data_IF_426937957753
#
_entry.id   IF_426937957753
#
_cell.length_a   1.000
_cell.length_b   1.000
_cell.length_c   1.000
_cell.angle_alpha   90.00
_cell.angle_beta   90.00
_cell.angle_gamma   90.00
#
_symmetry.space_group_name_H-M   'P 1'
#
loop_
_entity.id
_entity.type
_entity.pdbx_description
1 polymer ?
#
# COMPACT_ATOMS: atom_id res chain seq x y z
N UNK A 1 15.68 6.34 23.39
CA UNK A 1 14.11 6.42 23.43
C UNK A 1 13.63 6.46 22.66
N UNK A 2 12.31 5.41 22.55
CA UNK A 2 11.17 5.00 21.32
C UNK A 2 9.92 5.26 21.57
N UNK A 3 9.61 6.71 20.32
CA UNK A 3 8.51 7.15 20.48
C UNK A 3 7.37 6.85 19.84
N UNK A 4 6.38 6.18 20.43
CA UNK A 4 5.23 5.91 19.52
C UNK A 4 4.76 6.70 19.05
N UNK A 5 4.00 6.42 17.71
CA UNK A 5 3.16 7.77 16.80
C UNK A 5 2.00 7.56 16.11
N UNK A 6 0.96 8.23 15.82
CA UNK A 6 -0.39 7.57 15.36
C UNK A 6 -0.17 6.71 14.64
N UNK A 7 0.53 6.60 13.05
CA UNK A 7 0.80 6.05 11.98
C UNK A 7 0.90 4.17 12.42
N UNK A 8 1.56 4.26 13.52
CA UNK A 8 1.79 3.02 13.72
C UNK A 8 3.53 2.88 13.69
N UNK A 9 4.17 3.61 13.84
CA UNK A 9 5.75 4.08 13.70
C UNK A 9 6.12 4.24 14.97
N UNK A 10 7.26 3.85 15.21
CA UNK A 10 8.34 4.11 16.47
C UNK A 10 9.37 4.82 15.67
N UNK A 11 9.68 5.75 16.27
CA UNK A 11 11.04 6.48 16.34
C UNK A 11 11.83 6.83 17.33
N UNK A 12 13.04 6.88 16.95
CA UNK A 12 13.81 6.62 18.34
C UNK A 12 14.43 8.18 18.77
N UNK A 13 14.26 8.46 19.56
CA UNK A 13 14.50 10.02 20.09
C UNK A 13 14.39 11.48 19.60
N UNK A 14 13.22 10.96 18.98
CA UNK A 14 12.29 12.22 18.69
C UNK A 14 10.94 12.39 18.61
N UNK A 15 10.78 13.39 19.35
CA UNK A 15 9.44 13.85 20.56
C UNK A 15 8.83 15.09 19.39
N UNK A 16 7.30 14.90 19.38
CA UNK A 16 7.04 16.63 19.20
C UNK A 16 6.87 16.29 17.45
N UNK A 17 7.29 15.39 16.62
CA UNK A 17 7.09 15.07 15.19
C UNK A 17 5.98 14.57 14.49
N UNK A 18 5.78 15.74 13.26
CA UNK A 18 4.29 15.11 12.64
C UNK A 18 4.71 14.14 12.01
N UNK A 19 3.73 12.74 12.34
CA UNK A 19 4.21 11.62 11.33
C UNK A 19 3.35 11.31 10.05
N UNK A 20 3.76 11.62 9.24
CA UNK A 20 2.56 10.93 8.03
C UNK A 20 3.06 9.74 7.30
N UNK A 21 2.30 8.81 6.60
CA UNK A 21 2.61 7.66 5.87
C UNK A 21 2.45 8.50 4.45
N UNK A 22 3.26 7.89 3.74
CA UNK A 22 3.50 8.71 2.57
C UNK A 22 2.33 7.86 1.47
N UNK A 23 1.65 8.90 0.54
CA UNK A 23 1.44 8.34 -0.34
C UNK A 23 1.45 8.03 -1.66
N UNK A 24 2.40 8.11 -1.80
CA UNK A 24 3.39 7.60 -3.20
C UNK A 24 4.04 6.15 -2.77
N UNK A 25 3.70 5.70 -2.21
CA UNK A 25 4.50 4.28 -1.95
C UNK A 25 3.36 3.73 -0.91
N UNK A 26 2.88 4.52 -0.16
CA UNK A 26 1.44 3.56 0.89
C UNK A 26 2.51 2.19 1.45
N UNK A 27 3.48 2.27 2.41
CA UNK A 27 3.61 1.61 3.12
C UNK A 27 2.76 0.81 4.26
N UNK A 28 2.92 -0.51 4.43
CA UNK A 28 1.59 -1.20 5.30
C UNK A 28 3.04 -1.91 6.09
N UNK A 29 2.29 -2.11 7.89
CA UNK A 29 3.09 -3.07 8.51
C UNK A 29 3.60 -4.53 7.73
N UNK A 30 5.15 -4.78 8.01
CA UNK A 30 5.67 -5.63 7.16
C UNK A 30 6.45 -5.30 5.90
N UNK A 31 6.53 -4.26 5.11
CA UNK A 31 7.35 -3.09 4.42
C UNK A 31 8.60 -2.89 5.36
N UNK A 32 9.73 -2.92 4.41
CA UNK A 32 10.86 -1.99 4.84
C UNK A 32 10.51 -0.97 4.81
N UNK A 33 10.41 0.21 5.84
CA UNK A 33 9.96 1.61 5.66
C UNK A 33 11.70 2.40 6.35
N UNK A 34 11.37 3.45 5.79
CA UNK A 34 12.59 4.65 6.37
C UNK A 34 11.58 5.80 6.84
N UNK A 35 12.37 6.59 7.83
CA UNK A 35 11.62 8.36 7.76
C UNK A 35 12.29 9.09 6.92
N UNK A 36 11.66 9.86 6.06
CA UNK A 36 12.28 10.98 5.55
C UNK A 36 11.87 12.38 6.28
N UNK A 37 12.88 13.26 6.62
CA UNK A 37 12.48 14.54 7.47
C UNK A 37 12.29 16.10 6.66
N UNK A 38 10.77 16.21 6.32
CA UNK A 38 10.34 16.77 5.72
C UNK A 38 10.50 18.58 6.24
N UNK A 39 10.74 19.69 4.96
CA UNK A 39 11.45 20.42 5.49
C UNK A 39 10.69 21.43 6.22
N UNK A 40 9.06 20.79 6.65
CA UNK A 40 8.13 21.67 7.32
C UNK A 40 8.25 20.82 8.76
N UNK A 41 9.31 20.10 9.21
CA UNK A 41 9.19 19.68 10.63
C UNK A 41 8.62 18.30 10.45
N UNK A 42 8.21 17.64 9.70
CA UNK A 42 7.13 16.47 10.00
C UNK A 42 8.32 15.58 8.93
N UNK A 43 7.95 14.11 9.51
CA UNK A 43 8.17 12.95 8.88
C UNK A 43 7.40 12.22 8.14
N UNK A 44 7.73 11.88 6.97
CA UNK A 44 6.89 11.04 6.15
C UNK A 44 7.69 9.20 6.18
N UNK A 45 6.62 8.89 6.10
CA UNK A 45 7.16 7.00 6.11
C UNK A 45 7.01 7.09 4.62
N UNK A 46 8.24 6.95 4.28
CA UNK A 46 8.31 5.82 2.89
C UNK A 46 8.58 4.39 3.39
N UNK A 47 8.67 3.47 1.90
CA UNK A 47 8.85 2.03 1.60
C UNK A 47 10.75 2.73 1.00
N UNK A 48 11.59 1.67 1.67
CA UNK A 48 12.72 2.00 1.32
C UNK A 48 13.03 1.89 -0.22
N UNK A 49 11.98 1.17 -0.96
CA UNK A 49 12.25 1.21 -2.39
C UNK A 49 11.27 2.14 -3.06
N UNK A 50 11.22 3.26 -2.40
CA UNK A 50 10.34 4.21 -2.96
C UNK A 50 10.83 4.80 -4.26
N UNK A 51 10.47 5.17 -5.49
CA UNK A 51 11.47 5.85 -6.35
C UNK A 51 11.43 7.46 -6.50
N UNK A 52 10.23 7.49 -5.87
CA UNK A 52 9.73 9.17 -5.32
C UNK A 52 10.75 9.72 -4.44
N UNK A 53 11.11 8.97 -2.88
CA UNK A 53 12.02 9.36 -2.18
C UNK A 53 13.40 8.99 -2.85
N UNK A 54 13.74 8.43 -3.28
CA UNK A 54 15.61 8.46 -4.05
C UNK A 54 15.28 9.57 -5.08
N UNK A 55 14.40 9.81 -5.75
CA UNK A 55 14.57 11.38 -6.62
C UNK A 55 14.97 12.46 -6.08
N UNK A 56 14.58 12.77 -4.46
CA UNK A 56 14.96 14.14 -4.02
C UNK A 56 16.15 13.96 -3.92
N UNK A 57 16.64 15.27 -4.00
CA UNK A 57 17.67 16.12 -3.82
C UNK A 57 18.59 15.46 -2.68
N UNK A 58 19.37 15.03 -2.14
CA UNK A 58 20.22 14.64 -0.88
C UNK A 58 19.22 13.99 -0.23
N UNK A 59 18.75 13.11 -0.66
CA UNK A 59 17.78 12.42 0.30
C UNK A 59 18.14 11.50 1.57
N UNK A 60 19.46 11.24 1.04
CA UNK A 60 19.84 10.60 2.12
C UNK A 60 20.17 11.22 3.27
N UNK A 61 20.54 12.29 3.22
CA UNK A 61 20.67 13.05 4.04
C UNK A 61 19.76 13.31 5.19
N UNK A 62 18.48 13.24 4.73
CA UNK A 62 17.36 13.46 5.20
C UNK A 62 16.70 11.95 5.63
N UNK A 63 16.97 10.85 6.08
CA UNK A 63 16.86 9.81 6.21
C UNK A 63 16.85 9.39 7.80
N UNK A 64 15.54 8.88 8.53
CA UNK A 64 15.79 8.50 9.78
C UNK A 64 15.22 7.15 9.98
N UNK A 65 15.85 6.70 11.16
CA UNK A 65 15.65 4.97 11.04
C UNK A 65 14.10 5.09 11.51
N UNK A 66 13.38 4.02 11.47
CA UNK A 66 11.81 3.98 11.83
C UNK A 66 11.80 2.48 11.89
N UNK A 67 10.62 2.14 12.73
CA UNK A 67 10.25 0.79 12.99
C UNK A 67 8.75 0.90 12.94
N UNK A 68 7.92 -0.29 12.71
CA UNK A 68 6.27 -0.39 12.80
C UNK A 68 6.45 -0.44 14.09
N UNK A 69 5.32 -0.17 14.59
CA UNK A 69 5.12 -0.66 16.28
C UNK A 69 4.59 -2.09 16.20
N UNK A 70 4.81 -2.53 17.42
CA UNK A 70 4.70 -3.80 17.94
C UNK A 70 3.21 -4.04 17.81
N UNK A 71 2.26 -4.97 17.83
CA UNK A 71 0.53 -5.40 17.78
C UNK A 71 0.20 -4.42 17.37
N UNK A 72 0.37 -3.61 16.28
CA UNK A 72 -0.31 -2.62 15.78
C UNK A 72 -1.50 -3.33 14.86
N UNK A 73 -2.65 -4.20 15.15
CA UNK A 73 -3.58 -5.14 14.77
C UNK A 73 -4.73 -4.33 14.46
N UNK A 74 -4.77 -3.15 15.21
CA UNK A 74 -6.14 -2.78 15.44
C UNK A 74 -6.27 -0.90 13.82
N UNK A 75 -4.77 -0.97 13.61
CA UNK A 75 -4.72 0.02 12.42
C UNK A 75 -4.35 -0.41 11.03
N UNK A 76 -5.48 0.32 10.24
CA UNK A 76 -5.61 0.00 8.92
C UNK A 76 -4.92 1.12 8.09
N UNK A 77 -4.38 0.25 7.21
CA UNK A 77 -3.60 0.92 6.11
C UNK A 77 -4.34 0.48 4.15
N UNK A 78 -4.04 1.39 3.36
CA UNK A 78 -4.76 1.45 2.24
C UNK A 78 -3.34 0.84 1.37
N UNK A 79 -3.40 -0.22 0.87
CA UNK A 79 -2.74 -0.83 -0.26
C UNK A 79 -3.84 -0.37 -1.67
N UNK A 80 -2.93 -0.83 -2.73
CA UNK A 80 -3.63 -0.30 -4.17
C UNK A 80 -2.96 -2.05 -5.43
N UNK A 81 -3.45 -2.16 -6.10
CA UNK A 81 -3.43 -3.59 -6.17
C UNK A 81 -4.07 -2.93 -8.22
N UNK A 82 -3.01 -3.36 -9.25
CA UNK A 82 -3.39 -3.41 -10.47
C UNK A 82 -3.85 -4.81 -10.96
N UNK A 83 -5.45 -5.08 -11.62
CA UNK A 83 -5.58 -6.67 -11.91
C UNK A 83 -5.69 -6.85 -13.45
N UNK A 84 -4.99 -7.48 -14.17
CA UNK A 84 -5.16 -7.34 -15.17
C UNK A 84 -5.67 -8.82 -16.11
N UNK A 85 -6.87 -8.84 -16.64
CA UNK A 85 -7.18 -10.28 -17.20
C UNK A 85 -7.96 -10.26 -18.44
N UNK A 86 -8.63 -11.82 -18.19
CA UNK A 86 -9.57 -11.19 -19.59
C UNK A 86 -11.17 -10.69 -19.50
N UNK A 87 -11.75 -9.66 -20.60
CA UNK A 87 -12.54 -9.05 -20.62
C UNK A 87 -13.42 -10.04 -20.57
N UNK A 88 -14.20 -10.60 -19.41
CA UNK A 88 -15.37 -11.32 -19.77
C UNK A 88 -16.60 -11.32 -18.40
N UNK A 89 -17.39 -11.50 -19.17
CA UNK A 89 -18.34 -11.24 -18.10
C UNK A 89 -18.29 -12.12 -16.57
N UNK A 90 -18.66 -11.31 -15.73
CA UNK A 90 -18.07 -11.49 -14.25
C UNK A 90 -16.85 -11.64 -13.67
N UNK A 91 -15.81 -10.76 -14.49
CA UNK A 91 -14.98 -10.49 -14.04
C UNK A 91 -14.65 -10.43 -12.74
N UNK A 92 -15.05 -8.82 -12.75
CA UNK A 92 -15.42 -7.89 -11.64
C UNK A 92 -15.93 -8.17 -10.24
N UNK A 93 -16.85 -9.05 -10.73
CA UNK A 93 -17.76 -9.47 -9.97
C UNK A 93 -16.96 -10.57 -9.12
N UNK A 94 -16.24 -11.27 -9.65
CA UNK A 94 -15.39 -12.39 -8.84
C UNK A 94 -14.31 -11.55 -8.13
N UNK A 95 -13.68 -10.50 -8.78
CA UNK A 95 -12.58 -10.03 -8.38
C UNK A 95 -13.20 -9.12 -6.77
N UNK A 96 -14.20 -8.63 -6.84
CA UNK A 96 -15.04 -7.87 -5.70
C UNK A 96 -15.22 -8.70 -4.84
N UNK A 97 -16.10 -9.69 -4.72
CA UNK A 97 -16.36 -10.99 -4.08
C UNK A 97 -14.88 -11.63 -3.52
N UNK A 98 -13.84 -11.66 -3.97
CA UNK A 98 -12.78 -12.06 -2.64
C UNK A 98 -12.39 -10.75 -2.10
N UNK A 99 -12.40 -9.51 -2.33
CA UNK A 99 -12.01 -8.35 -1.88
C UNK A 99 -12.68 -8.74 -0.75
N UNK A 100 -13.91 -8.63 -0.61
CA UNK A 100 -15.34 -8.40 0.24
C UNK A 100 -14.96 -9.79 1.22
N UNK A 101 -14.39 -10.84 0.95
CA UNK A 101 -14.24 -11.50 1.67
C UNK A 101 -13.17 -11.98 2.85
N UNK A 102 -12.30 -10.82 1.98
CA UNK A 102 -10.79 -10.71 2.30
C UNK A 102 -10.29 -10.01 3.36
N UNK A 103 -11.41 -8.56 2.91
CA UNK A 103 -10.76 -7.30 2.96
C UNK A 103 -12.30 -6.26 3.95
N UNK A 104 -11.73 -5.23 5.01
CA UNK A 104 -12.80 -4.75 5.58
C UNK A 104 -13.44 -3.61 4.44
N UNK A 105 -12.77 -2.62 3.86
CA UNK A 105 -12.78 -1.60 3.32
C UNK A 105 -12.35 -1.76 1.80
N UNK A 106 -12.87 -1.47 0.32
CA UNK A 106 -12.92 -1.06 -0.28
C UNK A 106 -12.82 0.30 -0.69
N UNK A 107 -11.93 0.84 -1.24
CA UNK A 107 -11.76 2.61 -1.23
C UNK A 107 -12.00 2.99 -2.78
N UNK A 108 -11.14 2.31 -3.55
CA UNK A 108 -11.95 2.72 -4.81
C UNK A 108 -11.78 1.31 -5.75
N UNK A 109 -12.70 1.61 -6.83
CA UNK A 109 -12.57 0.67 -8.28
C UNK A 109 -12.63 1.28 -9.21
N UNK A 110 -11.44 0.75 -10.01
CA UNK A 110 -12.03 1.59 -11.45
C UNK A 110 -11.04 0.06 -12.20
N UNK A 111 -12.56 0.13 -13.50
CA UNK A 111 -12.23 -0.85 -14.22
C UNK A 111 -12.81 -0.53 -15.55
N UNK A 112 -11.80 -0.71 -16.47
CA UNK A 112 -12.02 -0.34 -18.28
C UNK A 112 -11.32 -1.46 -18.48
N UNK A 113 -11.87 -1.66 -20.05
CA UNK A 113 -11.61 -2.51 -20.94
C UNK A 113 -10.27 -1.77 -21.81
N UNK A 114 -9.33 -3.13 -22.58
CA UNK A 114 -8.40 -2.44 -23.46
C UNK A 114 -9.20 -2.02 -24.60
N UNK A 115 -8.13 -1.43 -25.90
CA UNK A 115 -9.11 -0.56 -26.37
C UNK A 115 -9.55 -1.80 -27.68
N UNK A 116 -8.83 -2.68 -27.84
CA UNK A 116 -9.11 -3.90 -28.52
C UNK A 116 -10.71 -4.43 -27.54
N UNK A 117 -11.43 -4.06 -26.17
CA UNK A 117 -11.92 -5.08 -26.04
C UNK A 117 -11.83 -6.06 -25.34
N UNK A 118 -10.44 -6.56 -25.43
CA UNK A 118 -10.07 -8.47 -25.13
C UNK A 118 -10.10 -8.75 -23.90
N UNK A 119 -9.24 -7.53 -23.33
CA UNK A 119 -9.17 -7.22 -21.85
C UNK A 119 -9.57 -6.44 -21.02
N UNK A 120 -9.26 -6.59 -19.43
CA UNK A 120 -9.39 -5.99 -18.35
C UNK A 120 -8.48 -5.07 -17.67
N UNK A 121 -8.23 -3.81 -17.53
CA UNK A 121 -7.63 -3.04 -16.13
C UNK A 121 -8.58 -3.17 -15.25
N UNK A 122 -7.96 -3.51 -14.08
CA UNK A 122 -8.83 -3.43 -12.87
C UNK A 122 -8.05 -2.47 -11.70
N UNK A 123 -8.13 -1.27 -11.13
CA UNK A 123 -7.50 -1.01 -10.36
C UNK A 123 -8.35 -0.85 -9.22
N UNK A 124 -7.66 -1.50 -7.75
CA UNK A 124 -8.61 -1.78 -6.21
C UNK A 124 -7.59 -0.80 -5.28
N UNK A 125 -8.64 -0.17 -4.80
CA UNK A 125 -7.58 0.77 -3.48
C UNK A 125 -8.65 -0.23 -1.84
N UNK A 126 -7.71 -0.58 -1.04
CA UNK A 126 -8.93 -1.37 0.36
C UNK A 126 -7.74 -1.36 1.18
N UNK A 127 -8.42 -1.28 2.37
CA UNK A 127 -7.70 -1.27 3.57
C UNK A 127 -6.90 -2.67 3.95
N UNK A 128 -6.02 -2.94 4.43
CA UNK A 128 -5.19 -3.91 5.60
C UNK A 128 -4.98 -3.83 6.39
N UNK A 129 -3.97 -4.56 7.23
CA UNK A 129 -3.57 -4.58 8.44
C UNK A 129 -1.88 -4.61 8.50
N UNK A 130 -2.03 -5.78 7.07
CA UNK A 130 -0.07 -6.16 7.44
C UNK A 130 0.06 -6.77 5.78
N UNK A 131 1.11 -6.28 5.46
CA UNK A 131 1.65 -6.79 3.40
C UNK A 131 1.79 -8.72 4.25
N UNK A 132 1.33 -9.24 4.94
CA UNK A 132 1.08 -10.59 4.75
C UNK A 132 -0.65 -10.80 4.49
N UNK A 133 -1.42 -9.81 4.86
CA UNK A 133 -2.82 -9.74 4.55
C UNK A 133 -2.87 -9.23 2.98
N UNK A 134 -1.80 -8.61 2.17
CA UNK A 134 -1.99 -8.07 1.22
C UNK A 134 -1.56 -9.30 0.56
N UNK A 135 -0.39 -10.42 0.99
CA UNK A 135 0.11 -11.37 -0.40
C UNK A 135 -0.84 -12.38 -0.29
N UNK A 136 -1.75 -12.21 1.04
CA UNK A 136 -3.41 -13.29 0.62
C UNK A 136 -4.28 -13.03 -0.31
N UNK A 137 -4.82 -11.72 -0.34
CA UNK A 137 -5.53 -11.52 -0.97
C UNK A 137 -4.89 -11.22 -2.63
N UNK A 138 -3.63 -10.84 -2.49
CA UNK A 138 -3.36 -10.81 -4.30
C UNK A 138 -2.93 -12.30 -4.61
N UNK A 139 -2.67 -13.05 -3.53
CA UNK A 139 -3.02 -14.74 -4.27
C UNK A 139 -4.26 -15.29 -4.75
N UNK A 140 -5.32 -14.97 -3.72
CA UNK A 140 -6.56 -14.88 -4.16
C UNK A 140 -7.49 -14.63 -5.46
N UNK A 141 -7.36 -13.30 -5.55
CA UNK A 141 -7.19 -12.85 -6.84
C UNK A 141 -6.62 -13.25 -7.68
N UNK A 142 -5.35 -13.62 -7.68
CA UNK A 142 -4.47 -14.57 -8.85
C UNK A 142 -4.98 -16.25 -9.57
N UNK A 143 -6.32 -16.46 -8.46
CA UNK A 143 -6.74 -17.55 -8.64
C UNK A 143 -8.43 -17.65 -9.24
N UNK A 144 -8.32 -16.45 -9.48
CA UNK A 144 -9.79 -16.29 -10.33
C UNK A 144 -9.26 -16.46 -11.89
N UNK A 145 -10.13 -17.48 -11.85
CA UNK A 145 -10.29 -17.25 -13.27
C UNK A 145 -10.10 -16.38 -14.60
N UNK A 146 -9.31 -16.58 -15.90
CA UNK A 146 -9.01 -15.48 -16.88
C UNK A 146 -8.24 -14.43 -15.64
N UNK A 147 -7.51 -14.51 -14.65
CA UNK A 147 -6.91 -13.64 -14.01
C UNK A 147 -5.17 -13.46 -14.51
N UNK A 148 -4.42 -12.71 -15.42
CA UNK A 148 -3.54 -12.91 -15.34
C UNK A 148 -2.14 -12.23 -15.23
N UNK A 149 -2.37 -11.26 -14.11
CA UNK A 149 -1.48 -10.24 -13.31
C UNK A 149 -2.31 -9.87 -12.39
N UNK A 150 -1.79 -9.77 -11.23
CA UNK A 150 -2.12 -8.95 -10.19
C UNK A 150 -0.95 -7.84 -9.64
N UNK A 151 -0.92 -6.63 -10.14
CA UNK A 151 0.98 -6.18 -9.07
C UNK A 151 -0.17 -5.11 -8.12
N UNK A 152 0.97 -4.77 -6.89
CA UNK A 152 0.87 -4.18 -6.20
C UNK A 152 1.05 -2.51 -6.48
N UNK A 153 0.55 -1.56 -6.41
CA UNK A 153 0.80 -0.20 -7.20
C UNK A 153 1.00 0.70 -6.33
N UNK A 154 1.37 2.06 -6.11
CA UNK A 154 1.52 3.02 -5.36
C UNK A 154 -0.04 3.65 -5.30
N UNK A 155 -0.79 3.77 -6.28
CA UNK A 155 -2.12 4.48 -6.65
C UNK A 155 -2.10 4.90 -7.76
#
# INVERSE_FOLDING_TARGET
LKVKHEGGVVIQGASGLLIRIAKCCNPVPGDDIVGYITKGRGVAIHRQDCMNLKAQENYEQRLLDVEWEENNSTKEYTAHIDIYGLNRSGLLNDVLQVLSNTTKNISTVNAQPTKDMKFANIHVSFGIANLSMLTTVVDKIKSVPEVYSVKRTNG
#
